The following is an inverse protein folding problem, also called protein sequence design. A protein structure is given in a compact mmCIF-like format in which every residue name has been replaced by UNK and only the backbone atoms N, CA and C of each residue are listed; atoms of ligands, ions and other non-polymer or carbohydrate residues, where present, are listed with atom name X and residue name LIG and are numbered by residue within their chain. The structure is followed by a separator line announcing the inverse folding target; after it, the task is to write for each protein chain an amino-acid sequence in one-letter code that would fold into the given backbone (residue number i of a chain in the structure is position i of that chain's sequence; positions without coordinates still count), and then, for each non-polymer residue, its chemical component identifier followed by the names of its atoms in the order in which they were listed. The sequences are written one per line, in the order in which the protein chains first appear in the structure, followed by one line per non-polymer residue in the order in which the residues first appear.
data_IF_420993929571
#
_entry.id   IF_420993929571
#
_cell.length_a   1.000
_cell.length_b   1.000
_cell.length_c   1.000
_cell.angle_alpha   90.00
_cell.angle_beta   90.00
_cell.angle_gamma   90.00
#
_symmetry.space_group_name_H-M   'P 1'
#
loop_
_entity.id
_entity.type
_entity.pdbx_description
1 polymer ?
#
# COMPACT_ATOMS: atom_id res chain seq x y z
N UNK A 1 -28.07 7.41 -25.22
CA UNK A 1 -28.16 7.34 -23.80
C UNK A 1 -27.68 6.06 -23.11
N UNK A 2 -26.26 5.76 -23.13
CA UNK A 2 -26.07 3.89 -23.07
C UNK A 2 -26.29 4.42 -21.11
N UNK A 3 -26.50 5.29 -20.70
CA UNK A 3 -27.13 5.32 -19.32
C UNK A 3 -28.56 5.18 -19.34
N UNK A 4 -29.58 5.41 -20.71
CA UNK A 4 -30.80 4.95 -20.38
C UNK A 4 -31.17 3.39 -20.29
N UNK A 5 -30.35 2.41 -21.02
CA UNK A 5 -30.35 1.37 -21.35
C UNK A 5 -29.59 0.38 -20.06
N UNK A 6 -28.99 0.64 -19.02
CA UNK A 6 -28.57 0.22 -17.68
C UNK A 6 -28.83 1.34 -16.73
N UNK A 7 -30.27 1.43 -16.32
CA UNK A 7 -29.88 2.05 -15.01
C UNK A 7 -29.45 1.68 -13.40
N UNK A 8 -29.26 -0.20 -13.41
CA UNK A 8 -29.12 -0.78 -12.48
C UNK A 8 -27.10 -0.38 -12.15
N UNK A 9 -26.41 -0.32 -13.24
CA UNK A 9 -24.79 0.41 -13.36
C UNK A 9 -24.24 1.70 -11.98
N UNK A 10 -25.45 3.02 -12.14
CA UNK A 10 -25.07 3.75 -11.57
C UNK A 10 -24.92 3.49 -9.85
N UNK A 11 -25.80 2.34 -9.43
CA UNK A 11 -25.67 2.49 -8.27
C UNK A 11 -24.45 0.78 -7.50
N UNK A 12 -23.90 0.20 -8.91
CA UNK A 12 -23.13 -0.92 -8.75
C UNK A 12 -21.51 -0.37 -8.80
N UNK A 13 -21.13 0.65 -9.83
CA UNK A 13 -20.04 0.90 -9.78
C UNK A 13 -19.97 2.78 -9.26
N UNK A 14 -20.80 3.16 -8.88
CA UNK A 14 -20.26 4.53 -8.00
C UNK A 14 -19.24 4.93 -6.74
N UNK A 15 -18.96 4.06 -6.19
CA UNK A 15 -18.50 3.76 -5.20
C UNK A 15 -17.43 3.33 -4.77
N UNK A 16 -16.76 2.95 -5.80
CA UNK A 16 -15.29 2.38 -5.23
C UNK A 16 -13.89 2.57 -5.38
N UNK A 17 -13.35 3.88 -4.77
CA UNK A 17 -12.05 4.89 -4.45
C UNK A 17 -11.28 3.39 -4.14
N UNK A 18 -10.53 3.17 -5.69
CA UNK A 18 -9.28 2.12 -5.41
C UNK A 18 -8.06 2.35 -5.09
N UNK A 19 -7.91 3.73 -4.40
CA UNK A 19 -6.69 4.19 -3.93
C UNK A 19 -7.10 4.67 -2.07
N UNK A 20 -6.31 3.84 -1.37
CA UNK A 20 -6.40 4.63 -0.06
C UNK A 20 -6.38 5.89 -0.05
N UNK A 21 -7.18 6.24 0.57
CA UNK A 21 -7.01 8.33 0.59
C UNK A 21 -7.02 8.09 2.40
N UNK A 22 -5.03 8.10 2.32
CA UNK A 22 -4.36 8.11 3.13
C UNK A 22 -2.93 8.19 2.75
N UNK A 23 -2.08 8.95 2.59
CA UNK A 23 -0.27 8.80 2.65
C UNK A 23 0.82 7.31 2.75
N UNK A 24 1.52 8.02 1.67
CA UNK A 24 2.69 7.32 1.53
C UNK A 24 2.91 5.87 0.82
N UNK A 25 4.04 6.36 -0.01
CA UNK A 25 4.40 4.63 -0.61
C UNK A 25 3.85 3.80 -0.82
N UNK A 26 3.66 3.36 -2.11
CA UNK A 26 3.14 2.18 -2.84
C UNK A 26 4.58 0.69 -2.00
N UNK A 27 4.52 0.46 -0.77
CA UNK A 27 5.39 -0.33 -0.69
C UNK A 27 4.95 -1.79 -0.47
N UNK A 28 3.46 -1.31 -0.38
CA UNK A 28 2.62 -2.68 -0.23
C UNK A 28 2.28 -2.85 -2.09
N UNK A 29 2.81 -3.97 -2.84
CA UNK A 29 2.66 -4.14 -4.32
C UNK A 29 1.35 -4.86 -3.90
N UNK A 30 0.48 -4.18 -5.10
CA UNK A 30 -0.93 -4.33 -5.37
C UNK A 30 -0.96 -6.03 -5.86
N UNK A 31 -2.13 -6.48 -5.68
CA UNK A 31 -2.76 -8.04 -6.16
C UNK A 31 -2.55 -8.06 -7.61
N UNK A 32 -1.57 -7.27 -8.38
CA UNK A 32 -1.45 -7.10 -10.01
C UNK A 32 -2.58 -8.08 -10.96
N UNK A 33 -2.17 -9.14 -10.79
CA UNK A 33 -2.93 -10.75 -11.25
C UNK A 33 -4.38 -10.21 -10.94
N UNK A 34 -4.99 -9.25 -10.28
CA UNK A 34 -6.69 -9.57 -9.55
C UNK A 34 -7.16 -8.09 -10.27
N UNK A 35 -6.07 -7.12 -10.32
CA UNK A 35 -5.76 -5.66 -10.82
C UNK A 35 -6.17 -5.80 -12.64
N UNK A 36 -5.27 -7.10 -12.93
CA UNK A 36 -5.18 -7.61 -14.46
C UNK A 36 -6.35 -8.29 -14.93
N UNK A 37 -7.10 -8.94 -14.24
CA UNK A 37 -8.24 -9.62 -14.42
C UNK A 37 -9.48 -8.17 -14.30
N UNK A 38 -9.84 -7.77 -13.17
CA UNK A 38 -10.50 -6.16 -13.21
C UNK A 38 -10.26 -5.46 -14.14
N UNK A 39 -9.01 -5.30 -14.42
CA UNK A 39 -8.87 -4.51 -15.96
C UNK A 39 -9.59 -5.14 -17.22
N UNK A 40 -9.03 -6.42 -16.99
CA UNK A 40 -9.00 -6.85 -18.53
C UNK A 40 -10.83 -7.36 -18.61
N UNK A 41 -11.58 -7.70 -17.21
CA UNK A 41 -12.54 -7.65 -17.79
C UNK A 41 -13.55 -5.77 -17.63
N UNK A 42 -12.74 -5.30 -17.79
CA UNK A 42 -13.09 -3.87 -17.79
C UNK A 42 -12.83 -3.05 -18.87
N UNK A 43 -11.64 -3.57 -19.71
CA UNK A 43 -10.65 -3.23 -20.56
C UNK A 43 -10.97 -4.53 -21.44
N UNK A 44 -11.93 -4.77 -22.06
CA UNK A 44 -11.27 -5.60 -22.95
C UNK A 44 -10.26 -4.63 -23.51
N UNK A 45 -9.07 -4.73 -24.36
CA UNK A 45 -8.35 -3.42 -24.41
C UNK A 45 -8.26 -3.15 -25.83
N UNK A 46 -9.09 -3.88 -26.24
CA UNK A 46 -9.51 -3.57 -27.68
C UNK A 46 -11.20 -2.10 -27.67
N UNK A 47 -12.02 -2.53 -26.53
CA UNK A 47 -13.18 -1.77 -26.18
C UNK A 47 -12.56 -0.68 -25.65
N UNK A 48 -11.59 -0.28 -24.75
CA UNK A 48 -10.85 0.81 -24.50
C UNK A 48 -10.51 1.73 -25.20
N UNK A 49 -9.44 1.24 -25.98
CA UNK A 49 -9.07 2.11 -27.13
C UNK A 49 -10.21 2.42 -28.29
N UNK A 50 -10.99 1.77 -28.33
CA UNK A 50 -12.02 1.84 -29.00
C UNK A 50 -13.13 2.92 -28.60
N UNK A 51 -13.65 2.84 -27.11
CA UNK A 51 -14.02 3.41 -26.42
C UNK A 51 -13.28 5.19 -26.13
N UNK A 52 -11.87 5.65 -26.34
CA UNK A 52 -11.07 6.45 -26.19
C UNK A 52 -11.26 7.23 -27.59
N UNK A 53 -11.31 6.82 -28.92
CA UNK A 53 -11.69 6.72 -29.96
C UNK A 53 -12.91 7.36 -30.12
N UNK A 54 -13.52 6.64 -29.61
CA UNK A 54 -15.60 7.50 -29.29
C UNK A 54 -15.79 8.49 -28.19
N UNK A 55 -14.71 8.58 -27.66
CA UNK A 55 -14.50 9.69 -26.29
C UNK A 55 -13.30 10.28 -25.95
N UNK A 56 -13.04 11.02 -27.20
CA UNK A 56 -11.44 11.19 -26.31
C UNK A 56 -10.81 12.55 -25.42
N UNK A 57 -12.78 12.49 -24.59
CA UNK A 57 -12.36 13.58 -23.59
C UNK A 57 -12.63 13.37 -21.87
N UNK A 58 -12.78 11.57 -22.06
CA UNK A 58 -13.09 11.15 -21.04
C UNK A 58 -12.17 10.76 -20.06
N UNK A 59 -12.43 11.62 -19.28
CA UNK A 59 -10.47 11.70 -18.47
C UNK A 59 -10.63 10.29 -17.24
N UNK A 60 -11.89 9.90 -17.16
CA UNK A 60 -12.05 8.65 -16.34
C UNK A 60 -11.11 7.57 -17.20
N UNK A 61 -11.67 7.47 -18.43
CA UNK A 61 -11.24 6.48 -18.90
C UNK A 61 -9.39 6.15 -19.29
N UNK A 62 -9.34 7.74 -19.64
CA UNK A 62 -8.02 7.62 -19.70
C UNK A 62 -7.07 7.13 -18.64
N UNK A 63 -7.48 7.88 -17.43
CA UNK A 63 -6.44 7.36 -15.96
C UNK A 63 -6.92 5.61 -15.95
N UNK A 64 -7.97 5.28 -16.34
CA UNK A 64 -7.92 3.73 -15.97
C UNK A 64 -6.57 2.86 -17.19
N UNK A 65 -6.94 3.95 -17.92
CA UNK A 65 -6.05 3.36 -19.27
C UNK A 65 -4.19 3.32 -18.84
N UNK A 66 -4.07 4.47 -18.60
CA UNK A 66 -2.95 5.10 -18.05
C UNK A 66 -2.53 4.03 -16.48
N UNK A 67 -3.40 3.56 -15.80
CA UNK A 67 -3.10 2.94 -14.69
C UNK A 67 -2.91 1.31 -14.93
N UNK A 68 -3.34 0.41 -15.91
CA UNK A 68 -3.41 -0.45 -16.95
C UNK A 68 -2.05 -0.43 -17.15
N UNK A 69 -1.61 0.20 -18.31
CA UNK A 69 -0.36 0.38 -19.11
C UNK A 69 0.77 0.77 -17.99
N UNK A 70 0.48 1.24 -16.81
CA UNK A 70 1.82 1.57 -15.46
C UNK A 70 1.78 0.28 -14.94
N UNK A 71 0.34 -0.27 -14.87
CA UNK A 71 0.55 -1.96 -13.75
C UNK A 71 1.44 -3.25 -14.66
N UNK A 72 1.04 -3.01 -16.12
CA UNK A 72 1.65 -3.58 -16.89
C UNK A 72 3.27 -4.42 -17.14
N UNK A 73 3.87 -3.11 -16.42
CA UNK A 73 4.85 -2.80 -16.15
C UNK A 73 6.03 -3.60 -15.22
N UNK A 74 4.66 -3.61 -14.06
CA UNK A 74 5.17 -3.53 -12.63
C UNK A 74 5.97 -5.13 -11.96
N UNK A 75 7.20 -4.94 -11.79
CA UNK A 75 7.83 -6.23 -11.14
C UNK A 75 7.09 -7.10 -10.09
N UNK A 76 6.38 -6.69 -9.27
CA UNK A 76 5.42 -7.49 -8.55
C UNK A 76 4.05 -8.24 -8.68
N UNK A 77 3.62 -7.58 -10.47
CA UNK A 77 2.95 -8.45 -10.98
C UNK A 77 2.88 -9.39 -11.30
N UNK A 78 3.60 -10.48 -11.52
CA UNK A 78 3.70 -11.37 -11.80
C UNK A 78 3.89 -11.75 -13.05
N UNK A 79 3.64 -10.56 -14.17
CA UNK A 79 3.31 -10.20 -15.67
C UNK A 79 5.12 -11.16 -16.27
N UNK A 80 4.96 -11.93 -16.97
CA UNK A 80 6.44 -12.55 -17.21
C UNK A 80 6.97 -11.63 -18.60
N UNK A 81 6.45 -10.50 -19.03
CA UNK A 81 6.57 -9.79 -19.92
C UNK A 81 6.50 -8.06 -18.97
N UNK A 82 6.98 -8.31 -17.69
CA UNK A 82 6.84 -7.04 -17.50
C UNK A 82 8.25 -5.63 -17.72
N UNK A 83 9.22 -6.30 -18.07
CA UNK A 83 10.34 -5.55 -18.22
C UNK A 83 10.03 -4.44 -19.71
N UNK A 84 9.12 -6.05 -20.87
CA UNK A 84 9.17 -5.44 -21.99
C UNK A 84 8.27 -4.43 -22.41
N UNK A 85 6.80 -4.45 -21.49
CA UNK A 85 5.79 -3.70 -21.27
C UNK A 85 6.00 -2.53 -20.63
N UNK A 86 6.92 -2.03 -19.74
CA UNK A 86 7.67 -1.18 -18.67
C UNK A 86 8.22 -0.39 -19.96
N UNK A 87 9.04 -0.39 -21.00
CA UNK A 87 9.47 -0.19 -22.79
C UNK A 87 8.80 0.27 -23.13
N UNK A 88 7.74 -0.67 -23.28
CA UNK A 88 6.79 -0.47 -24.93
C UNK A 88 5.66 0.51 -24.35
N UNK A 89 5.52 0.65 -22.91
CA UNK A 89 3.95 1.54 -22.85
C UNK A 89 4.24 2.79 -21.85
N UNK A 90 5.86 3.25 -21.93
CA UNK A 90 6.57 4.42 -21.30
C UNK A 90 5.85 6.11 -22.31
N UNK A 91 5.95 5.24 -23.64
CA UNK A 91 5.54 6.86 -24.66
C UNK A 91 3.78 6.95 -24.50
N UNK A 92 3.05 6.12 -24.13
CA UNK A 92 1.47 6.39 -23.71
C UNK A 92 1.43 6.68 -22.63
N UNK A 93 1.94 5.47 -21.42
CA UNK A 93 1.64 6.79 -19.96
C UNK A 93 1.79 8.30 -20.15
N UNK A 94 3.43 8.10 -20.54
CA UNK A 94 3.66 9.89 -21.04
C UNK A 94 2.68 10.82 -21.48
N UNK A 95 2.45 10.81 -22.53
CA UNK A 95 1.26 11.09 -23.34
C UNK A 95 -0.07 11.45 -22.36
N UNK A 96 -0.14 10.27 -22.09
CA UNK A 96 -1.90 10.01 -21.17
C UNK A 96 -1.73 10.61 -20.24
N UNK A 97 -0.69 10.88 -18.95
CA UNK A 97 -0.41 11.71 -17.99
C UNK A 97 -0.52 13.75 -17.87
N UNK A 98 0.50 13.18 -19.29
CA UNK A 98 0.87 15.13 -19.61
C UNK A 98 -0.83 15.32 -20.34
N UNK A 99 -1.79 14.84 -21.02
CA UNK A 99 -3.14 15.64 -21.41
C UNK A 99 -4.06 15.23 -20.41
N UNK A 100 -3.70 14.40 -19.17
CA UNK A 100 -4.43 14.46 -18.51
C UNK A 100 -4.65 15.29 -17.51
N UNK A 101 -3.34 15.35 -16.70
CA UNK A 101 -2.41 16.66 -16.15
C UNK A 101 -2.56 18.29 -16.65
N UNK A 102 -2.85 18.04 -18.03
CA UNK A 102 -3.13 19.56 -19.01
C UNK A 102 -4.62 20.15 -18.62
N UNK A 103 -5.32 19.17 -19.09
CA UNK A 103 -6.84 19.28 -19.52
C UNK A 103 -7.84 18.76 -18.43
N UNK A 104 -7.75 17.96 -17.90
CA UNK A 104 -8.61 17.23 -17.18
C UNK A 104 -9.30 17.71 -16.29
N UNK A 105 -10.51 18.50 -16.29
CA UNK A 105 -11.16 19.65 -15.41
C UNK A 105 -11.12 18.69 -13.50
N UNK A 106 -11.48 17.31 -13.59
CA UNK A 106 -11.05 17.01 -12.37
C UNK A 106 -10.15 16.75 -11.64
N UNK A 107 -9.85 17.62 -10.16
CA UNK A 107 -8.48 17.38 -9.89
C UNK A 107 -8.35 16.18 -9.25
N UNK A 108 -9.35 15.31 -8.73
CA UNK A 108 -8.46 13.84 -8.00
C UNK A 108 -7.96 13.71 -9.50
N UNK A 109 -8.61 12.85 -10.34
CA UNK A 109 -7.91 12.49 -11.58
C UNK A 109 -6.92 13.11 -12.34
N UNK A 110 -6.27 14.71 -12.07
CA UNK A 110 -5.40 15.39 -12.46
C UNK A 110 -3.92 14.96 -11.72
N UNK A 111 -4.47 15.21 -9.72
CA UNK A 111 -3.34 14.68 -8.87
C UNK A 111 -3.17 13.22 -9.06
N UNK A 112 -3.93 12.59 -9.13
CA UNK A 112 -4.02 10.92 -9.56
C UNK A 112 -2.31 10.79 -10.84
N UNK A 113 -3.43 11.09 -11.87
CA UNK A 113 -2.31 10.58 -12.99
C UNK A 113 -0.98 11.23 -12.94
N UNK A 114 -1.08 12.89 -12.23
CA UNK A 114 0.15 13.67 -12.08
C UNK A 114 1.38 12.74 -11.30
N UNK A 115 0.92 12.20 -10.09
CA UNK A 115 1.79 11.31 -8.84
C UNK A 115 2.43 9.95 -10.19
N UNK A 116 1.32 9.41 -10.82
CA UNK A 116 1.91 7.88 -11.48
C UNK A 116 2.24 8.79 -12.72
N UNK A 117 2.70 9.76 -13.28
CA UNK A 117 3.51 10.35 -14.56
C UNK A 117 4.90 10.43 -13.95
N UNK A 118 4.75 11.33 -12.56
CA UNK A 118 6.40 11.61 -12.15
C UNK A 118 6.93 10.15 -11.75
N UNK A 119 6.08 9.45 -11.29
CA UNK A 119 6.69 8.14 -10.70
C UNK A 119 6.95 7.22 -12.06
N UNK A 120 6.63 7.17 -13.69
CA UNK A 120 7.21 6.77 -14.88
C UNK A 120 8.07 7.40 -15.10
N UNK A 121 8.63 8.88 -14.98
CA UNK A 121 9.28 9.47 -15.01
C UNK A 121 10.58 8.72 -13.98
N UNK A 122 10.48 8.42 -12.80
CA UNK A 122 11.82 8.36 -11.88
C UNK A 122 12.04 6.74 -12.62
N UNK A 123 11.06 6.14 -12.66
CA UNK A 123 11.55 4.58 -12.98
C UNK A 123 12.07 4.28 -13.94
N UNK A 124 11.94 5.06 -15.09
CA UNK A 124 12.45 5.00 -16.45
C UNK A 124 13.99 6.01 -16.49
N UNK A 125 14.61 6.29 -15.45
CA UNK A 125 15.80 6.94 -14.73
C UNK A 125 15.75 8.91 -15.31
N UNK A 126 14.58 9.42 -15.61
CA UNK A 126 14.27 10.35 -15.70
C UNK A 126 13.98 11.17 -14.51
N UNK A 127 14.94 10.82 -13.23
CA UNK A 127 14.16 11.59 -11.99
C UNK A 127 14.38 12.91 -12.21
N UNK A 128 15.11 14.12 -12.16
CA UNK A 128 14.72 15.43 -12.34
C UNK A 128 13.44 15.85 -13.16
N UNK A 129 13.11 15.32 -13.85
CA UNK A 129 11.77 15.51 -14.57
C UNK A 129 10.58 14.89 -13.84
N UNK A 130 10.80 13.91 -13.19
CA UNK A 130 9.85 13.02 -11.64
C UNK A 130 9.43 14.06 -10.85
N UNK A 131 11.07 14.34 -9.92
CA UNK A 131 10.89 15.28 -9.22
C UNK A 131 10.61 16.49 -9.39
N UNK A 132 10.67 17.40 -10.59
CA UNK A 132 9.99 18.58 -10.96
C UNK A 132 8.13 18.43 -10.87
N UNK A 133 7.90 17.29 -11.92
CA UNK A 133 6.43 17.00 -11.53
C UNK A 133 5.41 16.51 -9.98
N UNK A 134 6.14 15.86 -9.13
CA UNK A 134 6.51 15.50 -8.05
C UNK A 134 5.97 17.21 -7.19
N UNK A 135 7.06 17.85 -7.38
CA UNK A 135 6.96 19.44 -6.44
C UNK A 135 5.88 20.28 -7.43
N UNK A 136 5.27 19.83 -8.46
CA UNK A 136 3.49 20.63 -8.86
C UNK A 136 2.79 20.04 -7.58
N UNK A 137 2.60 18.96 -7.00
CA UNK A 137 1.86 18.33 -6.59
C UNK A 137 1.73 19.34 -5.12
N UNK A 138 0.18 19.77 -5.03
CA UNK A 138 -0.37 19.90 -3.54
C UNK A 138 0.75 20.12 -2.04
N UNK A 139 1.37 20.82 -1.11
CA UNK A 139 2.22 20.46 -0.05
C UNK A 139 1.05 20.11 0.88
N UNK A 140 1.81 19.24 1.90
CA UNK A 140 1.02 18.66 3.43
C UNK A 140 0.31 19.74 4.02
N UNK A 141 1.32 21.00 3.64
CA UNK A 141 0.71 22.02 4.80
C UNK A 141 -0.78 22.23 3.84
N UNK A 142 -0.54 22.32 2.48
CA UNK A 142 -2.08 23.13 2.04
C UNK A 142 -2.54 21.89 1.41
N UNK A 143 -3.21 20.64 2.05
CA UNK A 143 -3.89 20.00 1.62
C UNK A 143 -5.05 20.32 2.45
N UNK A 144 -6.13 19.48 1.59
CA UNK A 144 -7.58 19.61 2.01
C UNK A 144 -7.89 18.94 3.30
N UNK A 145 -6.75 18.15 3.86
CA UNK A 145 -7.49 17.59 5.30
C UNK A 145 -6.66 18.78 6.41
N UNK A 146 -5.78 19.22 5.93
CA UNK A 146 -5.29 20.65 7.12
C UNK A 146 -6.06 21.51 7.19
N UNK A 147 -6.82 21.57 6.18
CA UNK A 147 -7.81 23.12 5.64
C UNK A 147 -9.37 23.07 6.06
N UNK A 148 -9.50 21.97 5.84
CA UNK A 148 -11.16 21.34 6.62
C UNK A 148 -11.23 22.04 8.01
N UNK A 149 -10.37 21.85 8.36
CA UNK A 149 -11.25 22.47 9.84
C UNK A 149 -12.41 23.43 10.51
N UNK A 150 -11.78 24.52 9.56
CA UNK A 150 -13.39 25.71 9.99
C UNK A 150 -14.55 25.54 9.35
N UNK A 151 -13.90 24.62 8.15
CA UNK A 151 -15.63 24.48 7.39
C UNK A 151 -16.27 23.41 8.45
N UNK A 152 -15.91 22.50 9.44
CA UNK A 152 -16.89 21.83 9.94
C UNK A 152 -17.81 22.34 10.70
N UNK A 153 -19.39 21.26 10.63
CA UNK A 153 -19.81 21.42 11.90
C UNK A 153 -19.57 20.63 13.17
N UNK A 154 -20.26 21.21 14.16
CA UNK A 154 -19.63 20.45 15.73
C UNK A 154 -19.85 19.57 16.00
N UNK A 155 -20.58 18.22 14.96
CA UNK A 155 -20.84 17.07 15.22
C UNK A 155 -19.84 16.71 13.97
N UNK A 156 -19.22 16.97 13.41
CA UNK A 156 -18.55 16.66 11.95
C UNK A 156 -16.91 16.46 12.50
N UNK A 157 -16.51 17.68 13.37
CA UNK A 157 -14.82 17.94 14.26
C UNK A 157 -14.58 16.56 14.79
N UNK A 158 -15.36 16.18 15.42
CA UNK A 158 -14.65 14.82 16.47
C UNK A 158 -14.31 13.79 15.56
N UNK A 159 -15.34 13.33 14.54
CA UNK A 159 -14.94 11.97 13.94
C UNK A 159 -13.57 12.02 13.29
N UNK A 160 -13.57 14.07 12.55
CA UNK A 160 -12.53 13.96 11.48
C UNK A 160 -11.48 14.19 12.39
N UNK A 161 -11.12 14.80 13.39
CA UNK A 161 -9.76 14.74 14.08
C UNK A 161 -9.66 13.18 14.03
N UNK A 162 -10.41 12.48 14.39
CA UNK A 162 -10.19 10.97 14.81
C UNK A 162 -9.67 10.16 14.01
N UNK A 163 -9.99 10.77 12.62
CA UNK A 163 -9.27 10.01 11.15
C UNK A 163 -8.36 10.79 10.74
N UNK A 164 -7.73 12.12 10.99
CA UNK A 164 -6.73 12.62 10.90
C UNK A 164 -5.70 12.63 12.08
N UNK A 165 -6.08 12.07 12.99
CA UNK A 165 -4.82 10.97 13.91
C UNK A 165 -4.77 9.97 13.49
N UNK A 166 -5.61 9.51 13.28
CA UNK A 166 -5.10 8.19 12.73
C UNK A 166 -4.01 7.84 11.18
N UNK A 167 -4.72 9.05 10.42
CA UNK A 167 -3.65 9.07 9.06
C UNK A 167 -2.47 9.39 9.44
N UNK A 168 -2.64 10.42 10.21
CA UNK A 168 -0.83 10.66 10.69
C UNK A 168 0.44 9.83 11.73
N UNK A 169 -0.70 9.20 12.67
CA UNK A 169 -0.21 8.09 12.93
C UNK A 169 0.50 6.56 12.26
N UNK A 170 -0.44 6.27 11.10
CA UNK A 170 -0.22 5.57 9.81
C UNK A 170 0.73 6.16 9.07
N UNK A 171 0.60 7.78 8.79
CA UNK A 171 2.09 7.69 8.02
C UNK A 171 3.63 7.97 9.01
N UNK A 172 3.29 8.22 10.19
CA UNK A 172 4.55 8.58 11.08
C UNK A 172 5.20 7.10 10.89
N UNK A 173 4.47 5.84 11.64
CA UNK A 173 4.98 4.53 11.60
C UNK A 173 5.24 3.96 10.20
N UNK A 174 4.66 4.55 8.98
CA UNK A 174 5.42 4.20 7.95
C UNK A 174 6.88 4.98 7.51
N UNK A 175 7.16 5.83 7.82
CA UNK A 175 8.46 7.16 7.68
C UNK A 175 9.04 5.97 8.78
N UNK A 176 9.31 6.08 9.99
CA UNK A 176 10.13 4.98 10.94
C UNK A 176 10.33 3.52 9.97
N UNK A 177 9.19 2.52 9.82
CA UNK A 177 9.31 1.75 8.80
C UNK A 177 10.05 1.98 8.27
N UNK A 178 10.51 2.77 6.67
CA UNK A 178 11.00 3.27 5.72
C UNK A 178 12.49 3.56 6.45
N UNK A 179 12.64 4.76 7.21
CA UNK A 179 13.71 5.04 7.63
C UNK A 179 14.96 3.81 8.26
N UNK A 180 14.22 2.76 9.18
CA UNK A 180 14.58 1.48 9.39
C UNK A 180 15.27 0.49 8.75
N UNK A 181 14.38 0.44 7.13
CA UNK A 181 14.33 -0.48 6.03
C UNK A 181 15.25 0.32 4.96
N UNK A 182 15.79 1.48 4.80
CA UNK A 182 16.16 2.58 3.78
C UNK A 182 17.76 2.18 3.52
N UNK A 183 18.47 1.35 4.60
CA UNK A 183 20.28 1.75 4.51
C UNK A 183 20.48 3.04 4.59
N UNK A 184 20.42 3.80 5.04
CA UNK A 184 20.66 5.67 5.22
C UNK A 184 21.35 5.26 6.60
N UNK A 185 20.85 4.22 7.97
CA UNK A 185 21.50 4.51 8.74
C UNK A 185 21.99 2.89 9.43
N UNK A 186 22.60 2.99 10.56
CA UNK A 186 23.37 1.51 10.74
C UNK A 186 22.07 0.72 10.99
N UNK A 187 22.49 -0.89 11.17
CA UNK A 187 21.11 -1.51 11.91
C UNK A 187 21.12 -1.58 13.18
N UNK A 188 21.96 -1.28 14.05
CA UNK A 188 21.82 -0.65 15.75
C UNK A 188 20.65 0.10 15.53
N UNK A 189 20.86 1.44 15.10
CA UNK A 189 19.97 2.52 14.62
C UNK A 189 18.56 1.84 14.19
N UNK A 190 18.50 1.29 13.15
CA UNK A 190 17.77 0.66 12.65
C UNK A 190 16.80 -0.08 13.67
N UNK A 191 17.26 -0.44 14.34
CA UNK A 191 16.56 -1.89 15.83
C UNK A 191 15.90 -0.42 16.28
N UNK A 192 16.56 0.89 17.26
CA UNK A 192 16.42 1.51 17.56
C UNK A 192 15.21 1.91 17.06
N UNK A 193 15.06 2.53 16.17
CA UNK A 193 13.93 3.03 15.34
C UNK A 193 13.12 2.19 15.32
N UNK A 194 12.50 1.67 14.57
CA UNK A 194 11.52 0.13 14.45
C UNK A 194 11.03 0.20 15.82
N UNK A 195 12.11 -0.25 16.91
CA UNK A 195 11.24 -0.16 18.38
C UNK A 195 10.45 1.13 18.68
N UNK A 196 10.75 2.03 18.33
CA UNK A 196 9.25 3.51 18.53
C UNK A 196 8.44 3.10 17.45
N UNK A 197 8.09 1.89 16.85
CA UNK A 197 6.90 2.14 16.42
C UNK A 197 6.09 1.46 17.55
N UNK A 198 6.40 0.29 18.62
CA UNK A 198 5.67 -0.17 19.60
C UNK A 198 5.00 1.18 20.76
N UNK A 199 6.54 1.78 21.08
CA UNK A 199 6.19 2.92 21.67
C UNK A 199 4.82 4.04 21.22
N UNK A 200 4.77 4.21 20.02
CA UNK A 200 4.01 5.11 19.37
C UNK A 200 2.41 3.82 19.56
N UNK A 201 2.37 3.38 19.16
CA UNK A 201 1.39 2.41 19.33
C UNK A 201 0.15 1.96 20.47
N UNK A 202 1.60 2.01 21.67
CA UNK A 202 1.06 2.25 22.95
C UNK A 202 0.45 3.64 23.28
N UNK A 203 0.81 4.54 22.45
CA UNK A 203 0.28 5.87 22.46
C UNK A 203 -1.41 6.22 22.33
N UNK A 204 -1.21 5.12 20.93
CA UNK A 204 -2.13 5.86 19.58
C UNK A 204 -3.84 4.66 20.20
N UNK A 205 -3.59 3.40 21.05
CA UNK A 205 -4.24 2.60 21.07
C UNK A 205 -4.28 2.41 22.70
N UNK A 206 -3.66 3.23 23.26
CA UNK A 206 -3.90 3.24 25.34
C UNK A 206 -3.74 2.16 25.72
N UNK A 207 -2.06 1.26 25.28
CA UNK A 207 -1.83 0.09 26.04
C UNK A 207 -2.93 -1.14 25.61
N UNK A 208 -3.86 -0.66 24.99
CA UNK A 208 -4.73 -1.76 24.52
C UNK A 208 -3.94 -2.69 23.76
N UNK A 209 -4.35 -4.24 23.24
CA UNK A 209 -4.23 -4.88 22.07
C UNK A 209 -4.05 -4.31 20.78
N UNK A 210 -3.42 -4.26 20.19
CA UNK A 210 -3.61 -3.54 18.80
C UNK A 210 -3.82 -4.57 17.66
N UNK A 211 -4.91 -4.37 16.67
CA UNK A 211 -5.60 -5.07 16.07
C UNK A 211 -4.70 -6.29 15.28
N UNK A 212 -4.69 -7.49 14.97
CA UNK A 212 -4.43 -8.23 14.76
C UNK A 212 -3.90 -7.78 12.86
N UNK A 213 -3.01 -7.57 12.55
CA UNK A 213 -2.72 -6.47 11.31
C UNK A 213 -1.47 -7.72 10.76
N UNK A 214 -1.52 -7.79 9.29
CA UNK A 214 -0.24 -8.27 9.37
C UNK A 214 1.16 -7.35 9.06
N UNK A 215 0.89 -6.31 9.26
CA UNK A 215 2.31 -5.63 9.84
C UNK A 215 2.68 -5.65 11.03
N UNK A 216 1.91 -6.43 11.83
CA UNK A 216 2.54 -6.77 12.84
C UNK A 216 3.58 -7.64 13.04
N UNK A 217 3.36 -9.25 12.13
CA UNK A 217 4.04 -9.87 11.63
C UNK A 217 5.43 -9.75 10.89
N UNK A 218 5.13 -8.72 9.83
CA UNK A 218 6.32 -8.12 8.96
C UNK A 218 6.97 -7.32 9.97
N UNK A 219 6.85 -6.66 10.88
CA UNK A 219 7.54 -5.74 11.44
C UNK A 219 8.83 -6.76 12.23
N UNK A 220 8.23 -8.09 12.85
CA UNK A 220 8.91 -9.03 13.81
C UNK A 220 9.71 -9.30 12.47
N UNK A 221 9.44 -9.54 11.58
CA UNK A 221 10.16 -10.37 10.31
C UNK A 221 11.50 -9.75 10.42
N UNK A 222 11.19 -8.37 9.27
CA UNK A 222 11.85 -7.18 9.35
C UNK A 222 13.16 -6.59 10.65
N UNK A 223 12.79 -7.21 12.14
CA UNK A 223 13.68 -6.47 13.38
C UNK A 223 14.61 -8.10 12.86
N UNK A 224 14.25 -8.89 13.11
CA UNK A 224 15.17 -10.70 12.82
C UNK A 224 16.09 -10.20 12.00
N UNK A 225 15.70 -9.54 10.63
CA UNK A 225 16.28 -9.42 9.80
C UNK A 225 18.22 -8.66 9.96
N UNK A 226 17.39 -7.58 10.75
CA UNK A 226 18.29 -6.91 11.59
C UNK A 226 19.29 -6.99 12.40
N UNK A 227 18.77 -8.13 13.25
CA UNK A 227 19.97 -8.90 14.46
C UNK A 227 20.41 -9.91 13.56
N UNK A 228 19.72 -10.84 12.53
CA UNK A 228 20.59 -11.77 12.07
C UNK A 228 22.07 -11.22 10.90
N UNK A 229 21.79 -10.19 10.81
CA UNK A 229 22.76 -9.12 9.98
C UNK A 229 23.92 -8.61 10.92
N UNK A 230 23.58 -8.44 12.27
CA UNK A 230 24.27 -8.51 13.54
C UNK A 230 25.07 -9.62 13.99
N UNK A 231 24.27 -11.09 13.78
CA UNK A 231 25.11 -11.86 14.05
C UNK A 231 24.51 -12.24 15.20
N UNK A 232 23.32 -11.60 15.69
CA UNK A 232 22.52 -11.88 16.90
C UNK A 232 21.57 -13.01 16.80
N UNK A 233 21.82 -14.11 16.19
CA UNK A 233 21.08 -14.97 15.90
C UNK A 233 20.16 -15.58 16.89
N UNK A 234 20.30 -15.71 18.31
CA UNK A 234 19.36 -15.49 19.23
C UNK A 234 18.33 -14.77 19.81
N UNK A 235 18.52 -13.15 19.20
CA UNK A 235 17.20 -12.13 19.06
C UNK A 235 16.41 -12.66 17.85
N UNK A 236 17.16 -12.97 16.64
CA UNK A 236 16.86 -13.10 15.68
C UNK A 236 15.28 -14.25 15.60
N UNK A 237 15.90 -15.11 16.25
CA UNK A 237 14.86 -16.37 16.29
C UNK A 237 13.56 -16.17 17.55
N UNK A 238 13.98 -15.32 18.20
CA UNK A 238 13.11 -14.70 19.32
C UNK A 238 12.49 -13.96 18.67
N UNK A 239 12.70 -12.90 17.29
CA UNK A 239 11.56 -12.33 16.94
C UNK A 239 11.03 -12.96 15.49
N UNK A 240 11.35 -13.63 14.92
CA UNK A 240 10.96 -14.52 14.25
C UNK A 240 9.88 -15.62 14.87
N UNK A 241 9.95 -16.05 16.03
CA UNK A 241 8.67 -16.80 16.73
C UNK A 241 7.71 -15.63 17.22
N UNK A 242 8.11 -14.72 17.47
CA UNK A 242 6.78 -13.53 17.68
C UNK A 242 6.27 -13.33 16.54
N UNK A 243 6.96 -13.04 15.07
CA UNK A 243 6.59 -12.78 14.17
C UNK A 243 5.72 -13.87 13.15
N UNK A 244 5.68 -15.19 13.79
CA UNK A 244 4.97 -16.38 13.19
C UNK A 244 3.92 -16.86 14.01
N UNK A 245 3.95 -16.16 15.54
CA UNK A 245 2.54 -16.33 16.05
C UNK A 245 1.92 -14.78 15.72
N UNK A 246 2.06 -13.99 15.38
CA UNK A 246 1.20 -13.03 14.84
C UNK A 246 0.68 -13.01 13.67
N UNK A 247 1.77 -13.87 12.78
CA UNK A 247 1.01 -14.07 11.13
C UNK A 247 0.14 -15.37 11.30
N UNK A 248 0.11 -16.39 12.45
CA UNK A 248 -0.95 -17.16 12.65
C UNK A 248 -2.39 -16.36 13.26
N UNK A 249 -1.96 -15.63 14.39
CA UNK A 249 -3.20 -14.49 14.92
C UNK A 249 -3.69 -14.23 13.86
N UNK A 250 -3.29 -13.52 12.86
CA UNK A 250 -3.92 -12.44 11.69
C UNK A 250 -4.57 -13.85 11.08
N UNK A 251 -4.60 -14.71 10.25
CA UNK A 251 -5.10 -15.86 9.48
C UNK A 251 -6.47 -16.20 10.65
N UNK A 252 -6.40 -16.66 11.66
CA UNK A 252 -7.08 -16.86 12.39
C UNK A 252 -8.19 -16.22 13.69
N UNK A 253 -7.69 -14.55 13.23
CA UNK A 253 -8.44 -13.78 13.59
C UNK A 253 -10.00 -13.38 13.52
N UNK A 254 -10.55 -13.00 14.55
CA UNK A 254 -12.48 -12.99 13.57
C UNK A 254 -12.85 -12.16 12.41
N UNK A 255 -13.60 -12.40 11.68
CA UNK A 255 -14.08 -11.25 10.64
C UNK A 255 -14.58 -9.94 11.04
N UNK A 256 -14.96 -10.04 12.59
CA UNK A 256 -14.84 -8.38 12.57
C UNK A 256 -13.89 -8.15 14.16
N UNK A 257 -13.72 -7.24 14.68
CA UNK A 257 -12.63 -7.22 15.86
C UNK A 257 -12.96 -5.35 16.20
N UNK A 258 -13.31 -5.31 17.27
CA UNK A 258 -13.85 -3.88 18.18
C UNK A 258 -12.75 -3.62 18.99
N UNK A 259 -12.07 -2.86 18.81
CA UNK A 259 -11.40 -1.84 19.76
C UNK A 259 -11.39 -0.45 20.11
N UNK A 260 -10.93 0.01 21.34
CA UNK A 260 -11.32 1.83 21.77
C UNK A 260 -10.20 2.51 22.26
N UNK A 261 -10.11 3.38 21.45
CA UNK A 261 -8.88 4.61 21.96
C UNK A 261 -9.45 5.78 22.58
N UNK A 262 -9.27 6.41 23.26
CA UNK A 262 -9.42 7.81 23.40
C UNK A 262 -8.98 8.51 22.01
N UNK A 263 -7.90 8.56 21.64
CA UNK A 263 -7.13 8.74 20.40
C UNK A 263 -8.19 8.93 18.83
N UNK A 264 -8.54 7.57 18.97
CA UNK A 264 -9.24 7.05 17.55
C UNK A 264 -10.85 6.66 17.87
N UNK A 265 -11.24 6.68 19.20
CA UNK A 265 -12.12 6.13 19.71
C UNK A 265 -12.92 4.65 19.43
N UNK A 266 -14.15 4.64 19.41
CA UNK A 266 -14.34 2.93 18.74
C UNK A 266 -13.91 3.08 17.25
N UNK A 267 -13.36 1.62 17.34
CA UNK A 267 -12.79 1.34 15.90
C UNK A 267 -13.82 -0.36 15.51
N UNK A 268 -13.93 -0.62 14.20
CA UNK A 268 -14.30 -1.54 13.63
C UNK A 268 -13.28 -1.82 12.96
N UNK A 269 -12.37 -2.77 13.20
CA UNK A 269 -11.87 -3.82 11.84
C UNK A 269 -12.65 -5.52 11.16
N UNK A 270 -12.76 -4.81 10.19
CA UNK A 270 -13.23 -5.78 9.71
C UNK A 270 -12.57 -6.69 8.14
N UNK A 271 -12.31 -7.95 8.16
CA UNK A 271 -11.81 -8.51 7.22
C UNK A 271 -11.95 -8.13 6.14
N UNK A 272 -10.88 -8.43 4.88
CA UNK A 272 -11.91 -7.88 3.58
C UNK A 272 -10.74 -9.33 2.68
N UNK A 273 -11.72 -9.17 2.02
CA UNK A 273 -11.35 -10.54 0.78
C UNK A 273 -9.48 -10.20 0.06
N UNK A 274 -9.07 -8.70 0.24
CA UNK A 274 -8.02 -8.62 -0.15
C UNK A 274 -6.96 -7.68 1.41
N UNK A 275 -5.76 -8.30 1.96
CA UNK A 275 -5.39 -7.45 2.78
C UNK A 275 -3.34 -7.19 2.74
N UNK A 276 -3.49 -8.32 1.67
CA UNK A 276 -2.29 -8.14 1.20
C UNK A 276 -1.77 -8.40 0.19
N UNK A 277 -1.10 -8.31 -0.77
CA UNK A 277 -0.60 -8.32 -2.29
C UNK A 277 -0.76 -9.42 -2.77
N UNK A 278 -0.38 -10.90 -1.85
CA UNK A 278 -0.54 -12.46 -1.65
C UNK A 278 -1.81 -12.92 -1.95
N UNK A 279 -2.15 -13.87 -2.61
CA UNK A 279 -3.52 -14.47 -2.46
C UNK A 279 -3.02 -15.62 -1.40
N UNK A 280 -1.78 -15.82 -1.32
CA UNK A 280 -1.40 -17.01 0.17
C UNK A 280 -2.19 -16.40 1.57
N UNK A 281 -2.71 -17.08 2.69
CA UNK A 281 -2.55 -16.76 3.93
C UNK A 281 -1.39 -16.11 4.43
N UNK A 282 -0.95 -15.66 5.51
CA UNK A 282 0.25 -14.80 6.42
C UNK A 282 1.07 -15.71 6.63
N UNK A 283 0.98 -16.84 6.69
CA UNK A 283 1.18 -17.93 7.10
C UNK A 283 2.05 -18.61 6.18
N UNK A 284 1.17 -18.71 5.23
CA UNK A 284 2.19 -19.65 3.89
C UNK A 284 2.94 -18.09 3.27
N UNK A 285 2.29 -17.05 3.04
CA UNK A 285 3.42 -16.08 2.69
C UNK A 285 4.94 -16.13 3.73
N UNK A 286 4.52 -16.14 5.21
CA UNK A 286 5.65 -15.78 5.81
C UNK A 286 6.47 -16.86 5.45
N UNK A 287 6.50 -18.45 5.66
CA UNK A 287 6.93 -19.66 5.09
C UNK A 287 7.39 -19.80 4.07
N UNK A 288 6.97 -19.60 2.92
CA UNK A 288 7.39 -19.36 1.49
C UNK A 288 7.88 -18.25 0.52
N UNK A 289 7.94 -17.47 1.25
CA UNK A 289 8.23 -15.81 0.79
C UNK A 289 9.54 -15.24 1.68
N UNK A 290 8.58 -15.21 3.14
CA UNK A 290 9.62 -13.91 3.91
C UNK A 290 10.82 -15.00 4.32
N UNK A 291 10.79 -16.18 5.03
CA UNK A 291 11.44 -17.12 5.28
C UNK A 291 12.85 -17.54 4.71
N UNK A 292 12.58 -16.80 3.60
CA UNK A 292 13.17 -17.32 2.08
C UNK A 292 14.37 -16.58 2.27
N UNK A 293 14.37 -15.22 2.88
CA UNK A 293 15.53 -14.62 2.82
C UNK A 293 16.86 -15.22 3.18
N UNK A 294 17.98 -14.28 2.52
CA UNK A 294 18.98 -14.93 2.81
C UNK A 294 19.75 -14.63 3.80
N UNK A 295 19.24 -13.34 4.43
CA UNK A 295 19.89 -13.25 5.85
C UNK A 295 19.22 -14.55 7.16
N UNK A 296 18.69 -15.20 6.61
CA UNK A 296 18.21 -16.26 7.57
C UNK A 296 19.02 -17.62 7.36
N UNK A 297 20.03 -18.07 6.56
CA UNK A 297 20.45 -18.69 6.07
C UNK A 297 21.43 -20.15 7.19
N UNK A 298 21.73 -18.75 8.04
CA UNK A 298 22.70 -19.53 8.83
C UNK A 298 21.54 -20.26 10.13
N UNK A 299 20.31 -19.82 9.86
CA UNK A 299 19.55 -19.85 11.19
C UNK A 299 18.32 -21.17 10.46
N UNK A 300 18.58 -21.75 9.29
CA UNK A 300 17.69 -22.63 9.24
C UNK A 300 17.77 -23.99 9.46
N UNK A 301 19.07 -24.31 9.84
CA UNK A 301 19.24 -25.53 10.46
C UNK A 301 19.01 -26.13 11.81
N UNK A 302 18.73 -24.78 12.37
CA UNK A 302 18.71 -24.50 13.82
C UNK A 302 17.85 -25.76 14.42
N UNK A 303 17.16 -26.09 14.89
CA UNK A 303 15.80 -26.33 16.36
C UNK A 303 15.05 -25.40 16.09
N UNK A 304 15.22 -24.55 17.00
CA UNK A 304 14.13 -23.08 16.83
C UNK A 304 14.13 -22.98 15.73
N UNK A 305 14.50 -22.88 14.20
CA UNK A 305 13.82 -22.27 13.22
C UNK A 305 13.21 -23.16 12.72
N UNK A 306 13.16 -24.55 12.57
CA UNK A 306 12.02 -25.68 12.79
C UNK A 306 11.07 -25.39 13.34
N UNK A 307 10.93 -25.05 14.42
CA UNK A 307 10.19 -24.91 15.43
C UNK A 307 8.98 -23.71 15.34
N UNK A 308 9.84 -22.50 14.57
CA UNK A 308 8.61 -21.47 13.93
C UNK A 308 8.43 -21.93 12.72
N UNK A 309 8.64 -22.81 11.86
CA UNK A 309 8.10 -23.24 10.82
C UNK A 309 7.03 -24.40 11.24
N UNK A 310 6.74 -25.21 12.29
CA UNK A 310 5.96 -25.84 12.93
C UNK A 310 4.45 -24.96 13.22
N UNK A 311 4.65 -23.43 13.88
CA UNK A 311 4.02 -22.62 14.34
C UNK A 311 3.12 -21.54 12.74
N UNK A 312 3.57 -22.01 11.71
CA UNK A 312 2.90 -21.85 10.26
C UNK A 312 2.32 -22.65 9.35
N UNK A 313 2.02 -24.08 9.98
CA UNK A 313 1.21 -25.01 9.64
C UNK A 313 0.07 -25.00 9.99
#
# INVERSE_FOLDING_TARGET
MIFDRHANLKYKYGSRNFWSRGSFVDTVGKNAKMIQEYIQNQLEDDLASEGIAEYPNNFALLNKLMHALFIAGDDDGNIPEWKENLEKYDAEITALGERIMKYCPDQNIRLEATARLAFNHCEMGRKEKGRRIYESLPSAEFCKENQMWWSLTDNEKLPYLRKKIKRDYEALRSSIWLLANSSCISDEQSIVVINKVWELEKIVYDNAITPDGWGAAKLQLDIAKLFARLDNNLAALEHLKIGATAARLFDRRPEEQTFSSILLGDITARKIDFETSDTRTLCEIMRDKWLLSPEFDKLRDTGEFKEIIEILY
#
